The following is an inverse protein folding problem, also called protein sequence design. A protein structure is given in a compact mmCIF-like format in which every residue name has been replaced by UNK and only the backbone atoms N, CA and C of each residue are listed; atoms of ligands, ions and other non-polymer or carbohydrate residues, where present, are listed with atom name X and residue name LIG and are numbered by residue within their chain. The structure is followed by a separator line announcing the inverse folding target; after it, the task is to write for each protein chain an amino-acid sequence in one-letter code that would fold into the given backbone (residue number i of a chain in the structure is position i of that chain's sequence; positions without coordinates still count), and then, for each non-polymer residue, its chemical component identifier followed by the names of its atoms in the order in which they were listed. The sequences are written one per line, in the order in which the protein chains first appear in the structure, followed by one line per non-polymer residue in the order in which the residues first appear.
data_IF_639698841470
#
_entry.id   IF_639698841470
#
_cell.length_a   1.000
_cell.length_b   1.000
_cell.length_c   1.000
_cell.angle_alpha   90.00
_cell.angle_beta   90.00
_cell.angle_gamma   90.00
#
_symmetry.space_group_name_H-M   'P 1'
#
loop_
_entity.id
_entity.type
_entity.pdbx_description
1 polymer ?
#
# COMPACT_ATOMS: atom_id res chain seq x y z
N UNK A 1 -7.06 15.25 22.94
CA UNK A 1 -6.22 15.19 21.69
C UNK A 1 -6.91 13.98 20.96
N UNK A 2 -7.61 14.43 19.73
CA UNK A 2 -8.00 13.32 18.33
C UNK A 2 -6.73 12.18 18.23
N UNK A 3 -6.91 11.12 18.62
CA UNK A 3 -6.17 10.05 17.10
C UNK A 3 -6.85 9.50 16.30
N UNK A 4 -6.45 9.88 14.94
CA UNK A 4 -7.40 9.19 14.09
C UNK A 4 -7.30 7.50 14.37
N UNK A 5 -8.89 6.85 13.78
CA UNK A 5 -8.99 5.70 14.38
C UNK A 5 -8.79 4.79 12.67
N UNK A 6 -7.79 4.17 12.54
CA UNK A 6 -8.05 3.60 10.99
C UNK A 6 -9.12 2.58 10.74
N UNK A 7 -10.36 2.45 10.00
CA UNK A 7 -10.75 1.40 9.65
C UNK A 7 -10.99 0.95 8.46
N UNK A 8 -10.64 -0.29 7.72
CA UNK A 8 -10.11 -0.52 6.21
C UNK A 8 -10.69 -1.44 5.93
N UNK A 9 -11.00 -1.97 5.00
CA UNK A 9 -11.55 -2.88 4.02
C UNK A 9 -11.49 -2.95 2.71
N UNK A 10 -11.21 -4.01 1.90
CA UNK A 10 -10.41 -4.46 0.67
C UNK A 10 -11.61 -5.40 0.41
N UNK A 11 -11.77 -5.63 -0.63
CA UNK A 11 -12.74 -6.30 -1.55
C UNK A 11 -12.28 -6.32 -3.33
N UNK A 12 -11.82 -7.27 -3.63
CA UNK A 12 -12.16 -7.93 -5.22
C UNK A 12 -12.71 -8.62 -5.83
N UNK A 13 -12.94 -8.20 -7.23
CA UNK A 13 -13.52 -9.23 -7.95
C UNK A 13 -12.93 -9.67 -9.18
N UNK A 14 -13.03 -10.55 -9.71
CA UNK A 14 -12.76 -10.89 -11.06
C UNK A 14 -13.95 -11.13 -11.98
N UNK A 15 -15.12 -10.76 -11.69
CA UNK A 15 -16.32 -10.54 -12.17
C UNK A 15 -16.18 -11.41 -13.56
N UNK A 16 -16.76 -11.63 -14.80
CA UNK A 16 -16.33 -12.17 -15.59
C UNK A 16 -14.83 -12.97 -16.42
N UNK A 17 -13.93 -12.41 -16.26
CA UNK A 17 -12.37 -12.42 -16.60
C UNK A 17 -12.01 -13.91 -16.45
N UNK A 18 -11.29 -14.28 -17.14
CA UNK A 18 -10.34 -15.85 -17.20
C UNK A 18 -8.80 -15.37 -15.88
N UNK A 19 -8.95 -14.75 -15.67
CA UNK A 19 -7.79 -14.42 -14.62
C UNK A 19 -7.89 -12.67 -13.85
N UNK A 20 -7.39 -12.94 -12.56
CA UNK A 20 -7.64 -11.91 -11.86
C UNK A 20 -5.80 -11.11 -12.22
N UNK A 21 -6.33 -9.73 -12.48
CA UNK A 21 -5.13 -9.36 -13.49
C UNK A 21 -4.74 -8.04 -12.23
N UNK A 22 -6.11 -7.94 -11.32
CA UNK A 22 -5.76 -6.78 -10.35
C UNK A 22 -5.21 -7.00 -8.85
N UNK A 23 -4.64 -5.84 -8.37
CA UNK A 23 -3.69 -6.10 -6.86
C UNK A 23 -4.45 -4.75 -6.01
N UNK A 24 -3.85 -4.86 -4.88
CA UNK A 24 -3.94 -3.78 -4.19
C UNK A 24 -3.28 -3.87 -3.06
N UNK A 25 -2.85 -2.92 -1.97
CA UNK A 25 -2.43 -2.56 -0.71
C UNK A 25 -2.96 -2.22 0.12
N UNK A 26 -3.11 -2.88 1.21
CA UNK A 26 -3.40 -2.39 2.65
C UNK A 26 -3.29 -2.21 3.61
N UNK A 27 -2.36 -1.17 4.40
CA UNK A 27 -1.40 -0.87 5.29
C UNK A 27 -1.96 0.10 6.32
N UNK A 28 -2.84 -0.17 7.35
CA UNK A 28 -3.32 0.81 8.46
C UNK A 28 -2.42 1.50 9.36
N UNK A 29 -1.39 0.64 9.28
CA UNK A 29 0.03 0.99 10.45
C UNK A 29 1.07 1.25 9.43
N UNK A 30 1.02 2.45 8.68
CA UNK A 30 2.21 2.64 7.74
C UNK A 30 3.37 2.83 9.01
N UNK A 31 3.67 3.92 9.83
CA UNK A 31 4.17 4.21 11.36
C UNK A 31 4.90 2.88 11.44
N UNK A 32 4.05 2.14 12.10
CA UNK A 32 4.96 0.45 12.74
C UNK A 32 6.06 -0.15 11.79
N UNK A 33 4.76 0.15 9.82
CA UNK A 33 5.83 -0.86 9.14
C UNK A 33 6.88 -0.16 8.54
N UNK A 34 7.38 1.44 8.75
CA UNK A 34 8.25 1.71 8.07
C UNK A 34 9.16 1.68 9.41
N UNK A 35 8.71 1.51 10.10
CA UNK A 35 9.95 1.45 11.77
C UNK A 35 10.26 2.62 12.22
N UNK A 36 8.85 3.58 12.11
CA UNK A 36 9.10 4.80 12.34
C UNK A 36 9.07 5.30 14.07
N UNK A 37 9.84 4.79 14.45
CA UNK A 37 9.48 4.40 16.23
C UNK A 37 10.33 5.88 16.85
N UNK A 38 10.37 6.86 16.05
CA UNK A 38 10.86 8.32 16.80
C UNK A 38 9.96 9.62 17.02
N UNK A 39 10.00 9.25 18.03
CA UNK A 39 9.74 10.78 18.98
C UNK A 39 7.85 11.18 18.82
N UNK A 40 7.01 11.33 17.91
CA UNK A 40 6.15 11.70 17.71
C UNK A 40 5.28 10.66 16.11
N UNK A 41 4.83 9.46 16.66
CA UNK A 41 4.52 8.54 15.82
C UNK A 41 3.15 9.23 14.95
N UNK A 42 2.98 10.39 13.69
CA UNK A 42 2.08 10.59 12.93
C UNK A 42 1.04 9.19 12.67
N UNK A 43 -0.21 9.07 13.09
CA UNK A 43 -0.62 7.88 12.75
C UNK A 43 -1.03 8.48 10.84
N UNK A 44 -0.11 6.96 10.35
CA UNK A 44 -0.56 6.85 9.17
C UNK A 44 -0.72 5.58 8.27
N UNK A 45 -1.39 5.57 7.01
CA UNK A 45 -1.97 4.38 6.59
C UNK A 45 -1.26 4.64 4.97
N UNK A 46 -1.65 3.62 4.03
CA UNK A 46 -1.08 3.60 2.75
C UNK A 46 -2.00 2.43 2.42
N UNK A 47 -2.76 3.02 0.90
CA UNK A 47 -3.40 2.00 0.23
C UNK A 47 -3.65 2.45 -1.43
N UNK A 48 -3.30 1.24 -2.07
CA UNK A 48 -3.06 1.51 -3.60
C UNK A 48 -3.93 0.54 -3.80
N UNK A 49 -4.54 0.35 -5.48
CA UNK A 49 -5.00 -0.38 -6.53
C UNK A 49 -3.79 -0.30 -7.25
N UNK A 50 -4.23 -1.42 -8.28
CA UNK A 50 -3.38 -1.67 -9.39
C UNK A 50 -4.32 -2.28 -10.24
N UNK A 51 -4.36 -1.79 -11.26
CA UNK A 51 -5.37 -2.51 -12.46
C UNK A 51 -4.49 -2.99 -13.54
N UNK A 52 -4.47 -4.77 -13.37
CA UNK A 52 -3.54 -4.69 -14.07
C UNK A 52 -4.33 -5.53 -15.54
N UNK A 53 -3.34 -5.21 -16.65
CA UNK A 53 -3.79 -5.39 -17.96
C UNK A 53 -2.37 -6.49 -18.46
N UNK A 54 -3.24 -7.33 -19.63
CA UNK A 54 -2.18 -8.72 -20.29
C UNK A 54 -1.46 -9.47 -19.28
N UNK A 55 -2.18 -9.71 -18.20
CA UNK A 55 -1.40 -10.52 -17.60
C UNK A 55 -1.07 -10.03 -15.72
N UNK A 56 -0.83 -10.31 -14.83
CA UNK A 56 -0.45 -10.02 -13.44
C UNK A 56 0.31 -9.71 -13.36
N UNK A 57 1.54 -9.47 -13.74
CA UNK A 57 2.80 -9.71 -13.49
C UNK A 57 3.04 -8.66 -13.52
N UNK A 58 2.98 -7.26 -13.81
CA UNK A 58 2.87 -5.61 -13.82
C UNK A 58 2.13 -5.47 -12.33
N UNK A 59 0.89 -5.52 -11.98
CA UNK A 59 0.43 -5.28 -11.08
C UNK A 59 0.92 -6.26 -9.93
N UNK A 60 1.44 -7.30 -9.81
CA UNK A 60 1.91 -7.61 -8.83
C UNK A 60 3.29 -7.18 -8.72
N UNK A 61 4.25 -7.23 -9.37
CA UNK A 61 5.31 -6.40 -9.48
C UNK A 61 5.53 -4.90 -8.31
N UNK A 62 4.47 -4.41 -8.80
CA UNK A 62 4.25 -2.87 -8.21
C UNK A 62 3.37 -3.11 -6.94
N UNK A 63 2.75 -3.84 -6.98
CA UNK A 63 2.63 -4.57 -4.99
C UNK A 63 3.84 -5.05 -4.55
N UNK A 64 4.45 -5.83 -5.08
CA UNK A 64 5.64 -6.28 -3.96
C UNK A 64 6.73 -5.04 -3.88
N UNK A 65 6.82 -4.23 -5.08
CA UNK A 65 7.92 -3.42 -4.64
C UNK A 65 7.53 -1.80 -4.39
N UNK A 66 6.06 -2.03 -3.87
CA UNK A 66 5.63 -0.08 -3.53
C UNK A 66 6.54 0.51 -2.06
N UNK A 67 6.40 -0.58 -1.39
CA UNK A 67 7.06 0.07 0.27
C UNK A 67 8.36 0.08 -0.25
N UNK A 68 9.13 -0.63 -1.20
CA UNK A 68 10.52 -0.15 -1.50
C UNK A 68 10.83 1.23 -1.87
N UNK A 69 10.36 1.15 -3.37
CA UNK A 69 9.45 2.45 -4.28
C UNK A 69 9.13 3.40 -3.70
N UNK A 70 8.44 3.41 -3.02
CA UNK A 70 7.79 4.68 -2.26
C UNK A 70 8.35 5.21 -0.69
N UNK A 71 8.99 4.40 0.20
CA UNK A 71 9.21 4.77 1.66
C UNK A 71 10.51 4.21 2.12
N UNK A 72 11.11 3.43 1.29
CA UNK A 72 12.75 3.61 1.44
C UNK A 72 13.74 3.49 0.30
N UNK A 73 13.46 3.44 -0.73
CA UNK A 73 14.69 4.09 -1.67
C UNK A 73 14.09 5.22 -2.75
N UNK A 74 13.12 5.83 -1.57
CA UNK A 74 12.19 7.56 -2.50
C UNK A 74 13.35 8.22 -1.20
N UNK A 75 14.23 8.97 -1.85
CA UNK A 75 14.79 10.32 -1.18
C UNK A 75 14.18 11.13 -0.83
N UNK A 76 12.39 11.01 -1.18
CA UNK A 76 11.53 11.99 -0.70
C UNK A 76 11.39 11.96 0.83
N UNK A 77 11.70 11.24 1.92
CA UNK A 77 11.74 11.76 3.18
C UNK A 77 13.40 12.36 3.81
N UNK A 78 13.91 13.03 2.51
CA UNK A 78 14.96 13.89 3.06
C UNK A 78 14.05 15.41 2.83
N UNK A 79 13.73 16.06 3.55
CA UNK A 79 13.30 17.28 3.74
C UNK A 79 13.26 17.92 5.37
#
# INVERSE_FOLDING_TARGET
MFIPNVRSGSYADIGPRGSMDDEHIQIDDLACHLGFVFKYPIPSAFYAIFDGHGGSEAASFVKRNAMRLFFEDADMLQS
#
